data_IF_615770430707
#
_entry.id   IF_615770430707
#
_cell.length_a   1.000
_cell.length_b   1.000
_cell.length_c   1.000
_cell.angle_alpha   90.00
_cell.angle_beta   90.00
_cell.angle_gamma   90.00
#
_symmetry.space_group_name_H-M   'P 1'
#
loop_
_entity.id
_entity.type
_entity.pdbx_description
1 polymer ?
#
# COMPACT_ATOMS: atom_id res chain seq x y z
N UNK A 1 4.29 30.82 -23.00
CA UNK A 1 3.87 30.90 -21.62
C UNK A 1 4.23 28.86 -21.55
N UNK A 2 5.11 28.30 -22.35
CA UNK A 2 5.21 26.91 -22.16
C UNK A 2 5.91 26.03 -21.58
N UNK A 3 7.19 26.67 -20.92
CA UNK A 3 8.14 25.70 -20.53
C UNK A 3 8.21 25.43 -18.96
N UNK A 4 7.38 26.29 -18.22
CA UNK A 4 6.83 26.27 -16.91
C UNK A 4 5.78 25.54 -16.41
N UNK A 5 4.81 25.47 -17.40
CA UNK A 5 3.79 24.27 -17.02
C UNK A 5 4.07 23.39 -17.00
N UNK A 6 4.51 22.95 -18.27
CA UNK A 6 5.25 21.82 -18.45
C UNK A 6 6.21 21.30 -17.59
N UNK A 7 7.17 21.72 -17.11
CA UNK A 7 8.43 21.92 -15.96
C UNK A 7 7.35 21.32 -14.46
N UNK A 8 6.01 22.17 -14.50
CA UNK A 8 5.50 22.20 -13.02
C UNK A 8 4.57 20.67 -13.19
N UNK A 9 4.13 19.99 -14.22
CA UNK A 9 3.55 18.67 -14.40
C UNK A 9 4.27 17.32 -14.16
N UNK A 10 5.44 17.85 -14.64
CA UNK A 10 6.72 16.51 -14.77
C UNK A 10 6.89 16.66 -13.14
N UNK A 11 6.82 17.57 -12.31
CA UNK A 11 7.16 17.43 -10.83
C UNK A 11 6.21 17.03 -9.95
N UNK A 12 5.27 17.45 -10.13
CA UNK A 12 3.85 16.79 -9.73
C UNK A 12 3.27 15.32 -10.26
N UNK A 13 3.97 14.67 -11.20
CA UNK A 13 3.98 13.13 -11.68
C UNK A 13 4.95 12.70 -10.59
N UNK A 14 6.21 13.17 -10.79
CA UNK A 14 7.34 12.50 -10.21
C UNK A 14 7.08 12.27 -8.33
N UNK A 15 6.45 13.51 -7.81
CA UNK A 15 6.27 13.48 -6.32
C UNK A 15 5.34 12.17 -6.21
N UNK A 16 3.91 12.36 -7.10
CA UNK A 16 3.04 11.34 -6.39
C UNK A 16 3.67 10.34 -7.23
N UNK A 17 3.83 9.79 -8.03
CA UNK A 17 5.38 8.44 -8.25
C UNK A 17 5.52 7.90 -6.61
N UNK A 18 6.51 8.78 -6.46
CA UNK A 18 7.17 8.71 -4.61
C UNK A 18 5.87 8.22 -3.96
N UNK A 19 5.00 8.84 -3.67
CA UNK A 19 3.90 8.94 -2.70
C UNK A 19 3.35 7.31 -3.38
N UNK A 20 3.34 6.94 -4.40
CA UNK A 20 2.63 5.54 -5.05
C UNK A 20 3.76 4.66 -4.41
N UNK A 21 4.78 4.76 -4.56
CA UNK A 21 5.69 3.53 -4.44
C UNK A 21 6.03 3.75 -2.54
N UNK A 22 6.02 5.04 -1.84
CA UNK A 22 5.96 5.02 -0.56
C UNK A 22 4.67 3.96 0.10
N UNK A 23 3.78 4.48 -0.40
CA UNK A 23 2.66 3.88 0.34
C UNK A 23 2.58 2.29 0.08
N UNK A 24 3.03 1.97 -1.33
CA UNK A 24 3.28 0.56 -1.71
C UNK A 24 4.14 -0.29 -0.79
N UNK A 25 5.55 0.33 -0.29
CA UNK A 25 6.38 -0.34 0.81
C UNK A 25 5.56 -0.48 2.11
N UNK A 26 4.98 0.89 3.07
CA UNK A 26 4.17 0.54 4.17
C UNK A 26 3.09 -0.70 4.10
N UNK A 27 2.70 -0.56 2.80
CA UNK A 27 1.64 -1.83 2.85
C UNK A 27 2.21 -3.14 2.93
N UNK A 28 3.29 -3.17 2.12
CA UNK A 28 3.84 -4.72 2.30
C UNK A 28 4.41 -4.81 3.91
N UNK A 29 5.30 -3.34 4.16
CA UNK A 29 5.72 -3.82 6.12
C UNK A 29 4.49 -4.08 6.66
N UNK A 30 3.65 -3.54 6.39
CA UNK A 30 2.47 -3.76 6.91
C UNK A 30 1.80 -5.03 7.59
N UNK A 31 1.55 -5.95 6.11
CA UNK A 31 1.47 -7.26 5.93
C UNK A 31 2.46 -8.24 6.48
N UNK A 32 3.84 -8.14 6.26
CA UNK A 32 4.47 -8.60 6.54
C UNK A 32 4.31 -8.75 8.66
N UNK A 33 4.58 -7.80 9.03
CA UNK A 33 4.66 -6.77 10.63
C UNK A 33 3.15 -7.96 11.30
N UNK A 34 2.01 -7.94 10.08
CA UNK A 34 1.11 -8.99 10.67
C UNK A 34 1.01 -10.30 11.01
N UNK A 35 1.60 -10.79 9.67
CA UNK A 35 2.33 -12.15 9.40
C UNK A 35 3.09 -12.61 10.49
N UNK A 36 4.00 -11.69 11.52
CA UNK A 36 5.03 -12.18 12.87
C UNK A 36 4.80 -11.89 13.73
N UNK A 37 3.44 -11.11 13.67
CA UNK A 37 2.68 -11.22 14.84
C UNK A 37 1.52 -12.26 14.87
N UNK A 38 1.15 -12.57 14.31
CA UNK A 38 0.47 -13.59 14.27
C UNK A 38 1.21 -15.04 14.50
N UNK A 39 2.63 -15.17 14.11
CA UNK A 39 3.34 -16.23 14.62
C UNK A 39 3.93 -15.99 15.81
N UNK A 40 4.30 -14.79 15.90
CA UNK A 40 4.65 -14.76 17.58
C UNK A 40 3.48 -15.14 19.05
N UNK A 41 2.57 -14.69 18.50
CA UNK A 41 1.28 -15.08 19.13
C UNK A 41 1.21 -16.13 19.02
N UNK A 42 0.83 -17.05 18.22
CA UNK A 42 1.07 -18.76 18.32
C UNK A 42 2.31 -19.82 19.07
N UNK A 43 3.56 -19.08 19.00
CA UNK A 43 4.03 -19.23 20.20
C UNK A 43 3.92 -18.87 21.28
N UNK A 44 3.68 -17.89 21.76
CA UNK A 44 3.14 -17.28 22.65
C UNK A 44 1.69 -18.29 23.40
N UNK A 45 0.94 -18.69 22.56
CA UNK A 45 -0.35 -19.91 23.58
C UNK A 45 0.04 -20.52 23.59
N UNK A 46 1.23 -21.50 22.42
CA UNK A 46 1.78 -22.69 23.30
C UNK A 46 2.62 -22.79 23.91
N UNK A 47 2.72 -21.47 24.67
CA UNK A 47 4.12 -21.69 25.84
C UNK A 47 3.05 -21.48 27.15
N UNK A 48 1.27 -21.11 27.10
CA UNK A 48 0.38 -20.88 27.79
C UNK A 48 0.63 -19.55 28.24
N UNK A 49 1.31 -18.56 27.56
CA UNK A 49 1.74 -16.91 27.84
C UNK A 49 0.77 -16.13 26.91
N UNK A 50 -0.39 -16.26 26.39
CA UNK A 50 -1.28 -16.10 25.26
C UNK A 50 -2.76 -16.67 25.88
N UNK A 51 -3.72 -16.00 25.32
CA UNK A 51 -4.93 -16.68 25.59
C UNK A 51 -5.50 -17.05 24.46
N UNK A 52 -6.53 -17.61 24.09
CA UNK A 52 -6.72 -18.03 22.62
C UNK A 52 -7.47 -16.76 21.67
N UNK A 53 -7.87 -15.71 22.36
CA UNK A 53 -8.78 -14.90 21.48
C UNK A 53 -7.41 -13.83 21.37
N UNK A 54 -6.40 -13.96 22.06
CA UNK A 54 -5.58 -12.81 21.20
C UNK A 54 -4.85 -14.00 19.85
N UNK A 55 -4.83 -15.53 19.86
CA UNK A 55 -4.54 -16.07 19.25
C UNK A 55 -5.12 -15.70 18.18
N UNK A 56 -6.39 -15.78 17.89
CA UNK A 56 -7.49 -15.66 16.51
C UNK A 56 -7.90 -14.34 16.16
N UNK A 57 -7.32 -13.36 17.20
CA UNK A 57 -7.34 -12.21 16.66
C UNK A 57 -6.12 -11.94 15.57
N UNK A 58 -5.05 -11.99 16.51
CA UNK A 58 -3.94 -11.91 15.46
C UNK A 58 -3.57 -12.41 14.31
N UNK A 59 -4.54 -13.89 13.84
CA UNK A 59 -4.69 -14.72 13.17
C UNK A 59 -5.06 -13.51 11.71
N UNK A 60 -6.96 -13.30 12.58
CA UNK A 60 -7.66 -12.28 11.52
C UNK A 60 -6.73 -11.16 11.00
N UNK A 61 -6.62 -10.80 11.56
CA UNK A 61 -5.69 -9.46 11.15
C UNK A 61 -4.42 -9.59 10.10
N UNK A 62 -3.90 -10.47 10.55
CA UNK A 62 -3.04 -11.28 9.50
C UNK A 62 -3.17 -11.48 7.85
N UNK A 63 -4.59 -11.77 8.48
CA UNK A 63 -5.53 -12.44 6.85
C UNK A 63 -5.94 -11.27 6.01
N UNK A 64 -6.61 -10.33 6.93
CA UNK A 64 -7.46 -9.05 6.83
C UNK A 64 -6.17 -7.96 5.62
N UNK A 65 -4.86 -8.28 6.67
CA UNK A 65 -3.90 -7.46 6.14
C UNK A 65 -3.10 -8.60 5.00
N UNK A 66 -3.76 -9.17 4.01
CA UNK A 66 -3.21 -10.03 2.74
C UNK A 66 -2.40 -9.21 2.52
N UNK A 67 -1.06 -9.83 1.65
CA UNK A 67 -0.41 -9.56 0.70
C UNK A 67 -0.98 -8.98 -0.66
N UNK A 68 -1.89 -9.64 -1.05
CA UNK A 68 -2.85 -9.96 -2.20
C UNK A 68 -3.92 -8.30 -1.81
N UNK A 69 -4.02 -8.04 -0.73
CA UNK A 69 -5.18 -6.72 -0.54
C UNK A 69 -4.19 -5.30 -0.50
N UNK A 70 -2.61 -5.62 -0.32
CA UNK A 70 -1.61 -4.65 -0.32
C UNK A 70 -1.15 -3.91 -1.65
N UNK A 71 -1.07 -5.33 -2.76
CA UNK A 71 -1.05 -5.51 -3.80
C UNK A 71 -1.90 -4.53 -4.77
N UNK A 72 -3.96 -4.93 -4.38
CA UNK A 72 -4.52 -4.62 -5.30
C UNK A 72 -4.60 -2.61 -4.89
N UNK A 73 -4.24 -2.47 -3.81
CA UNK A 73 -4.22 -0.91 -2.75
C UNK A 73 -3.37 -0.49 -3.93
N UNK A 74 -1.82 -1.13 -4.37
CA UNK A 74 -0.83 -0.57 -4.41
C UNK A 74 -1.10 -0.42 -6.11
N UNK A 75 -1.57 -1.00 -6.94
CA UNK A 75 -2.12 -0.96 -8.13
C UNK A 75 -3.26 0.35 -8.22
N UNK A 76 -4.35 -0.10 -7.69
CA UNK A 76 -5.43 1.39 -7.56
C UNK A 76 -4.79 2.69 -7.58
N UNK A 77 -3.67 2.93 -6.69
CA UNK A 77 -3.00 4.02 -6.62
C UNK A 77 -2.08 4.35 -7.80
N UNK A 78 -1.44 3.29 -8.34
CA UNK A 78 -0.88 3.69 -9.77
C UNK A 78 -1.81 4.16 -10.29
N UNK A 79 -2.49 3.06 -11.00
CA UNK A 79 -3.53 4.10 -12.04
C UNK A 79 -4.11 5.02 -11.70
N UNK A 80 -5.11 5.00 -10.63
CA UNK A 80 -5.29 6.80 -10.05
C UNK A 80 -4.40 7.95 -10.93
N UNK A 81 -3.06 7.95 -10.32
CA UNK A 81 -1.81 8.77 -10.79
C UNK A 81 -2.09 8.89 -12.29
N UNK A 82 -1.93 7.42 -12.90
CA UNK A 82 -1.91 7.76 -14.36
C UNK A 82 -3.18 8.73 -14.89
N UNK A 83 -4.28 8.25 -14.22
CA UNK A 83 -5.50 8.94 -14.55
C UNK A 83 -5.76 10.60 -14.41
N UNK A 84 -5.08 10.54 -12.76
CA UNK A 84 -4.64 12.22 -12.81
C UNK A 84 -3.97 13.04 -13.44
N UNK A 85 -2.82 12.62 -14.26
CA UNK A 85 -1.74 13.49 -14.53
C UNK A 85 -2.20 13.36 -16.20
N UNK A 86 -3.60 12.68 -16.23
CA UNK A 86 -4.31 12.80 -18.13
C UNK A 86 -2.48 11.98 -19.03
N UNK A 87 -2.35 11.02 -18.31
CA UNK A 87 -1.18 10.15 -19.24
C UNK A 87 -2.46 9.18 -19.69
N UNK A 88 -3.49 8.58 -19.64
CA UNK A 88 -4.32 7.46 -20.11
C UNK A 88 -5.46 8.22 -20.75
N UNK A 89 -5.84 9.84 -20.64
CA UNK A 89 -6.77 10.31 -21.73
C UNK A 89 -6.14 11.16 -21.92
N UNK A 90 -6.09 11.51 -23.16
CA UNK A 90 -5.03 12.44 -24.28
C UNK A 90 -6.58 13.85 -24.04
N UNK A 91 -6.25 14.59 -22.59
CA UNK A 91 -7.40 15.70 -22.65
C UNK A 91 -6.51 16.86 -23.21
N UNK A 92 -5.44 17.07 -23.51
CA UNK A 92 -4.45 18.08 -23.98
C UNK A 92 -5.27 18.17 -25.52
N UNK A 93 -6.54 18.16 -25.85
CA UNK A 93 -6.84 17.90 -27.43
C UNK A 93 -8.19 19.27 -27.29
N UNK A 94 -8.16 20.51 -26.36
CA UNK A 94 -8.92 21.25 -27.02
C UNK A 94 -8.04 22.68 -26.74
#
# INVERSE_FOLDING_TARGET
>A
MSARRAARSLQLVEVMRQQVESKKRALEASALAMHDKARLMQRAYALGEADLQALLLARRQATAQSALAARAGAAKSYYRLLIDAHLIWDLDHE
#
